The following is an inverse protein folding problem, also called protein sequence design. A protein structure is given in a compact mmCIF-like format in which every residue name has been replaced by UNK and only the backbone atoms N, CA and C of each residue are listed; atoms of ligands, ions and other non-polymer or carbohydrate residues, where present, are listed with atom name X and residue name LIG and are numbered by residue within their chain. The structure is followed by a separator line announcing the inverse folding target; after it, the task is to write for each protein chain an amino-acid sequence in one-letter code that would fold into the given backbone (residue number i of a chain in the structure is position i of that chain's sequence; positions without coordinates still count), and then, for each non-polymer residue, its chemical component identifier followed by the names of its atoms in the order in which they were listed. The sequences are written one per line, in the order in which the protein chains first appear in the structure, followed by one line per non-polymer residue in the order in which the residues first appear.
data_IF_648250259858
#
_entry.id   IF_648250259858
#
_cell.length_a   1.000
_cell.length_b   1.000
_cell.length_c   1.000
_cell.angle_alpha   90.00
_cell.angle_beta   90.00
_cell.angle_gamma   90.00
#
_symmetry.space_group_name_H-M   'P 1'
#
loop_
_entity.id
_entity.type
_entity.pdbx_description
1 polymer ?
#
# COMPACT_ATOMS: atom_id res chain seq x y z
N UNK A 1 -25.49 27.26 30.42
CA UNK A 1 -24.39 25.88 30.31
C UNK A 1 -23.53 26.04 31.26
N UNK A 2 -22.60 25.05 32.21
CA UNK A 2 -21.82 25.47 32.54
C UNK A 2 -20.71 25.74 32.01
N UNK A 3 -19.94 26.74 32.71
CA UNK A 3 -18.48 27.35 32.21
C UNK A 3 -17.67 26.67 32.24
N UNK A 4 -16.93 26.04 31.54
CA UNK A 4 -15.85 25.11 30.94
C UNK A 4 -14.36 25.38 31.49
N UNK A 5 -13.85 26.55 32.01
CA UNK A 5 -13.27 27.27 32.26
C UNK A 5 -13.39 28.20 33.68
N UNK A 6 -12.43 27.83 34.60
CA UNK A 6 -12.68 29.01 35.67
C UNK A 6 -12.38 30.55 35.18
N UNK A 7 -11.19 30.60 34.53
CA UNK A 7 -10.51 31.86 33.87
C UNK A 7 -9.95 31.78 32.35
N UNK A 8 -9.65 33.00 31.90
CA UNK A 8 -9.23 32.95 30.56
C UNK A 8 -7.53 32.04 31.10
N UNK A 9 -6.93 32.44 31.63
CA UNK A 9 -6.09 32.31 32.42
C UNK A 9 -5.71 30.45 32.24
N UNK A 10 -6.78 30.03 33.04
CA UNK A 10 -6.86 28.35 33.16
C UNK A 10 -7.55 27.75 32.05
N UNK A 11 -7.49 28.53 31.02
CA UNK A 11 -7.60 28.02 29.58
C UNK A 11 -6.67 28.27 28.78
N UNK A 12 -5.98 29.29 28.75
CA UNK A 12 -4.58 29.29 28.42
C UNK A 12 -3.33 28.49 28.60
N UNK A 13 -3.43 28.17 30.03
CA UNK A 13 -3.27 27.24 30.99
C UNK A 13 -3.45 25.80 30.66
N UNK A 14 -4.28 25.18 30.25
CA UNK A 14 -4.85 24.17 30.14
C UNK A 14 -4.07 23.49 28.38
N UNK A 15 -4.49 24.89 27.70
CA UNK A 15 -4.38 24.76 25.97
C UNK A 15 -2.48 25.12 25.65
N UNK A 16 -1.11 25.16 26.73
CA UNK A 16 -0.24 25.59 26.86
C UNK A 16 0.28 24.40 27.61
N UNK A 17 -0.41 23.38 28.18
CA UNK A 17 -0.32 21.71 28.76
C UNK A 17 -0.31 20.76 27.42
N UNK A 18 -1.49 21.29 26.96
CA UNK A 18 -2.06 20.25 25.23
C UNK A 18 -0.92 20.12 24.52
N UNK A 19 -0.46 21.70 24.10
CA UNK A 19 0.88 22.00 23.06
C UNK A 19 1.61 21.03 23.72
N UNK A 20 2.37 21.03 24.95
CA UNK A 20 3.41 20.24 25.51
C UNK A 20 3.46 18.67 25.58
N UNK A 21 2.17 18.31 25.72
CA UNK A 21 1.57 16.85 25.67
C UNK A 21 1.91 16.41 24.18
N UNK A 22 1.27 17.33 23.46
CA UNK A 22 1.73 16.89 21.79
C UNK A 22 3.27 17.08 21.44
N UNK A 23 3.97 17.93 21.97
CA UNK A 23 4.93 17.60 21.77
C UNK A 23 6.24 16.86 22.17
N UNK A 24 6.00 16.32 23.17
CA UNK A 24 6.54 15.12 23.74
C UNK A 24 5.81 13.64 23.47
N UNK A 25 4.35 13.54 23.12
CA UNK A 25 4.16 12.65 21.88
C UNK A 25 4.86 12.29 20.84
N UNK A 26 4.72 13.72 19.97
CA UNK A 26 6.00 13.23 18.78
C UNK A 26 7.02 12.77 18.73
N UNK A 27 8.01 12.80 19.91
CA UNK A 27 9.21 12.74 20.69
C UNK A 27 9.46 11.07 20.34
N UNK A 28 8.43 10.20 21.04
CA UNK A 28 8.28 9.02 21.23
C UNK A 28 8.90 8.32 20.08
N UNK A 29 9.18 7.05 20.03
CA UNK A 29 9.69 6.60 18.82
C UNK A 29 8.79 5.81 18.09
N UNK A 30 7.66 5.69 18.02
CA UNK A 30 6.20 5.83 16.89
C UNK A 30 6.52 7.19 15.95
N UNK A 31 7.13 8.04 16.54
CA UNK A 31 6.39 9.04 15.84
C UNK A 31 7.80 10.81 15.22
N UNK A 32 8.72 9.94 15.86
CA UNK A 32 9.97 10.74 16.00
C UNK A 32 10.59 10.91 14.14
N UNK A 33 10.49 9.77 13.45
CA UNK A 33 10.79 10.03 11.91
C UNK A 33 9.96 10.55 11.24
N UNK A 34 8.38 10.97 11.90
CA UNK A 34 7.55 11.80 10.86
C UNK A 34 7.67 13.29 11.49
N UNK A 35 8.01 13.98 9.96
CA UNK A 35 8.37 15.27 9.60
C UNK A 35 7.02 15.83 9.24
N UNK A 36 6.60 16.71 10.42
CA UNK A 36 5.24 17.49 10.21
C UNK A 36 5.29 19.25 9.72
N UNK A 37 4.72 19.20 8.55
CA UNK A 37 4.46 20.88 7.93
C UNK A 37 4.03 21.61 8.83
N UNK A 38 3.40 21.44 10.05
CA UNK A 38 2.72 22.10 11.59
C UNK A 38 3.26 22.06 12.61
N UNK A 39 2.15 22.66 13.85
CA UNK A 39 3.10 22.62 14.51
C UNK A 39 1.95 22.42 16.00
N UNK A 40 2.43 21.70 16.74
CA UNK A 40 1.63 20.79 17.99
C UNK A 40 0.64 22.53 18.16
N UNK A 41 0.73 23.53 18.59
CA UNK A 41 0.23 24.74 18.78
C UNK A 41 -1.15 24.50 17.58
N UNK A 42 -0.97 24.37 16.34
CA UNK A 42 -1.90 24.57 15.64
C UNK A 42 -2.76 23.30 15.41
N UNK A 43 -2.19 21.95 15.89
CA UNK A 43 -2.89 20.66 16.20
C UNK A 43 -4.03 20.66 17.92
N UNK A 44 -3.13 21.40 18.90
CA UNK A 44 -3.56 21.61 19.87
C UNK A 44 -5.18 22.49 19.46
N UNK A 45 -4.97 23.73 19.08
CA UNK A 45 -6.01 24.66 18.38
C UNK A 45 -6.88 24.18 17.83
N UNK A 46 -6.78 22.95 17.57
CA UNK A 46 -7.93 22.42 16.31
C UNK A 46 -8.66 21.00 17.45
N UNK A 47 -8.00 20.76 18.64
CA UNK A 47 -9.03 20.02 19.82
C UNK A 47 -9.73 20.52 20.55
N UNK A 48 -10.88 19.75 21.22
CA UNK A 48 -11.36 20.19 22.74
C UNK A 48 -10.73 20.40 23.50
N UNK A 49 -9.77 20.90 23.78
CA UNK A 49 -8.88 21.07 24.93
C UNK A 49 -9.25 20.40 26.52
N UNK A 50 -8.34 19.95 26.97
CA UNK A 50 -8.85 18.98 28.02
C UNK A 50 -10.25 17.89 27.87
N UNK A 51 -10.86 17.70 26.70
CA UNK A 51 -11.72 16.54 26.54
C UNK A 51 -11.36 15.41 25.51
N UNK A 52 -10.41 14.17 26.21
CA UNK A 52 -9.72 13.22 25.22
C UNK A 52 -10.28 12.26 24.62
N UNK A 53 -10.65 12.03 23.60
CA UNK A 53 -11.31 10.82 23.41
C UNK A 53 -10.45 9.52 23.02
N UNK A 54 -9.92 8.81 23.63
CA UNK A 54 -8.91 7.54 22.86
C UNK A 54 -9.87 6.61 21.90
N UNK A 55 -9.88 6.69 21.33
CA UNK A 55 -9.83 5.44 20.32
C UNK A 55 -9.41 4.11 19.84
N UNK A 56 -10.41 3.44 20.20
CA UNK A 56 -9.88 1.78 20.07
C UNK A 56 -9.33 1.40 18.94
N UNK A 57 -9.26 2.06 17.65
CA UNK A 57 -8.36 2.18 16.58
C UNK A 57 -7.13 2.80 16.90
N UNK A 58 -6.47 3.49 17.82
CA UNK A 58 -5.38 3.45 18.14
C UNK A 58 -4.71 2.27 18.73
N UNK A 59 -5.38 1.74 19.50
CA UNK A 59 -5.03 0.16 19.65
C UNK A 59 -4.15 -0.53 18.80
N UNK A 60 -5.36 -0.65 17.46
CA UNK A 60 -4.61 -1.43 16.36
C UNK A 60 -3.94 -0.82 15.50
N UNK A 61 -3.26 0.69 15.56
CA UNK A 61 -2.53 1.57 14.80
C UNK A 61 -1.29 0.67 15.71
N UNK A 62 -1.71 0.94 17.24
CA UNK A 62 -0.11 0.73 17.91
C UNK A 62 -0.05 -0.90 17.70
N UNK A 63 -0.14 -1.85 17.84
CA UNK A 63 -0.28 -2.95 16.90
C UNK A 63 0.17 -3.63 15.91
N UNK A 64 -0.36 -2.99 15.33
CA UNK A 64 0.10 -2.76 13.37
C UNK A 64 1.64 -2.35 13.54
N UNK A 65 1.65 -0.96 14.01
CA UNK A 65 2.94 -0.36 13.97
C UNK A 65 3.94 -1.32 14.57
N UNK A 66 3.88 -2.14 15.80
CA UNK A 66 4.56 -3.02 16.29
C UNK A 66 4.84 -4.85 15.46
N UNK A 67 4.07 -4.66 14.93
CA UNK A 67 4.34 -6.08 14.16
C UNK A 67 5.32 -5.26 12.53
N UNK A 68 4.96 -4.43 12.00
CA UNK A 68 5.65 -4.29 11.19
C UNK A 68 7.35 -3.68 11.10
N UNK A 69 7.29 -3.01 12.68
CA UNK A 69 8.78 -3.05 13.16
C UNK A 69 9.16 -4.58 13.01
N UNK A 70 8.49 -5.48 14.01
CA UNK A 70 9.59 -6.89 14.37
C UNK A 70 9.49 -7.32 13.15
N UNK A 71 9.07 -7.48 12.08
CA UNK A 71 9.18 -8.12 11.13
C UNK A 71 10.26 -7.27 10.14
N UNK A 72 10.31 -6.22 10.18
CA UNK A 72 11.49 -5.36 9.69
C UNK A 72 12.83 -5.63 10.32
N UNK A 73 12.32 -5.63 11.25
CA UNK A 73 13.94 -6.16 11.88
C UNK A 73 14.30 -7.26 11.90
N UNK A 74 13.80 -8.53 11.60
CA UNK A 74 13.93 -10.00 11.68
C UNK A 74 13.85 -10.15 10.38
N UNK A 75 13.93 -9.38 9.09
CA UNK A 75 13.85 -9.80 7.61
C UNK A 75 12.67 -10.77 7.37
N UNK A 76 11.19 -10.22 7.98
CA UNK A 76 9.88 -11.24 7.90
C UNK A 76 9.07 -10.41 7.59
N UNK A 77 8.01 -11.29 7.21
CA UNK A 77 6.73 -10.50 6.82
C UNK A 77 5.03 -10.92 7.36
N UNK A 78 4.38 -10.56 7.29
CA UNK A 78 3.19 -9.95 7.30
C UNK A 78 2.48 -10.55 6.23
N UNK A 79 1.51 -11.22 5.72
CA UNK A 79 0.52 -11.41 4.41
C UNK A 79 -0.54 -11.16 5.04
N UNK A 80 -1.37 -10.81 3.72
CA UNK A 80 -2.76 -10.20 3.83
C UNK A 80 -3.54 -10.40 2.41
N UNK A 81 -4.90 -9.94 2.64
CA UNK A 81 -5.59 -10.21 1.33
C UNK A 81 -7.09 -9.33 1.23
N UNK A 82 -7.34 -8.60 0.53
CA UNK A 82 -8.57 -7.62 0.48
C UNK A 82 -9.75 -8.83 1.23
N UNK A 83 -10.61 -8.03 1.85
CA UNK A 83 -11.98 -8.66 2.10
C UNK A 83 -12.98 -7.72 2.56
N UNK A 84 -14.19 -8.20 1.79
CA UNK A 84 -15.38 -7.06 2.00
C UNK A 84 -16.25 -7.66 3.11
N UNK A 85 -16.13 -8.49 3.84
CA UNK A 85 -16.99 -9.84 4.53
C UNK A 85 -16.40 -10.16 5.68
N UNK A 86 -17.43 -9.85 6.62
CA UNK A 86 -16.92 -10.43 8.18
C UNK A 86 -17.15 -11.72 8.12
N UNK A 87 -17.54 -12.71 8.01
CA UNK A 87 -17.68 -14.27 7.70
C UNK A 87 -15.73 -14.13 7.56
N UNK A 88 -15.81 -14.23 6.20
CA UNK A 88 -13.95 -13.76 5.89
C UNK A 88 -12.65 -13.08 6.46
N UNK A 89 -13.34 -11.82 6.71
CA UNK A 89 -12.26 -11.47 7.97
C UNK A 89 -12.10 -12.49 9.55
N UNK A 90 -13.52 -13.18 9.87
CA UNK A 90 -13.45 -14.16 10.84
C UNK A 90 -12.27 -15.16 10.52
N UNK A 91 -12.54 -15.50 9.13
CA UNK A 91 -11.92 -16.81 9.09
C UNK A 91 -10.09 -16.69 8.75
N UNK A 92 -10.07 -15.42 7.84
CA UNK A 92 -8.82 -14.58 7.95
C UNK A 92 -7.98 -14.42 9.31
N UNK A 93 -8.69 -14.14 10.47
CA UNK A 93 -8.06 -13.81 11.94
C UNK A 93 -7.38 -15.10 12.42
N UNK A 94 -7.59 -16.26 11.72
CA UNK A 94 -7.87 -17.66 12.28
C UNK A 94 -6.24 -18.27 11.60
N UNK A 95 -6.39 -17.91 9.98
CA UNK A 95 -5.90 -18.52 9.08
C UNK A 95 -4.51 -18.09 8.70
N UNK A 96 -4.32 -16.68 9.00
CA UNK A 96 -3.02 -15.48 8.74
C UNK A 96 -2.05 -16.35 9.23
N UNK A 97 -1.27 -17.54 8.25
CA UNK A 97 0.37 -17.85 8.20
C UNK A 97 -0.31 -18.59 6.69
N UNK A 98 0.24 -18.32 5.64
CA UNK A 98 0.83 -18.98 4.48
C UNK A 98 -0.52 -19.05 2.88
N UNK A 99 -0.21 -18.86 1.78
CA UNK A 99 -0.30 -18.66 0.98
C UNK A 99 -0.04 -20.10 -0.64
N UNK A 100 -1.23 -20.30 -1.31
CA UNK A 100 -0.92 -20.33 -3.04
C UNK A 100 -2.40 -19.84 -3.35
N UNK A 101 -2.86 -19.67 -4.94
CA UNK A 101 -2.13 -20.00 -5.94
C UNK A 101 -2.82 -18.86 -7.15
N UNK A 102 -2.49 -19.14 -8.52
CA UNK A 102 -3.19 -18.26 -9.33
C UNK A 102 -3.07 -19.15 -11.07
N UNK A 103 -3.97 -18.41 -11.59
CA UNK A 103 -4.30 -18.50 -13.56
C UNK A 103 -5.44 -18.43 -13.94
N UNK A 104 -5.56 -18.09 -15.29
CA UNK A 104 -5.25 -16.89 -16.00
C UNK A 104 -5.89 -16.30 -17.62
N UNK A 105 -6.47 -15.64 -17.83
CA UNK A 105 -6.40 -15.37 -19.48
C UNK A 105 -7.71 -14.69 -20.21
N UNK A 106 -7.33 -14.06 -21.02
CA UNK A 106 -8.32 -13.83 -22.49
C UNK A 106 -7.80 -12.98 -23.47
N UNK A 107 -8.17 -13.05 -24.57
CA UNK A 107 -7.88 -12.69 -25.75
C UNK A 107 -9.44 -11.48 -26.48
N UNK A 108 -9.28 -10.98 -27.46
CA UNK A 108 -8.57 -9.23 -28.60
C UNK A 108 -9.58 -8.62 -28.79
N UNK A 109 -8.74 -7.41 -29.30
CA UNK A 109 -9.56 -7.01 -30.26
C UNK A 109 -8.66 -5.75 -30.10
N UNK A 110 -8.50 -4.95 -31.64
CA UNK A 110 -7.11 -3.77 -31.40
C UNK A 110 -7.32 -2.21 -30.81
N UNK A 111 -6.90 -2.04 -29.89
CA UNK A 111 -7.10 -1.26 -28.69
C UNK A 111 -6.47 0.06 -29.02
N UNK A 112 -7.07 1.73 -28.51
CA UNK A 112 -6.94 2.63 -29.09
C UNK A 112 -5.25 2.21 -28.38
N UNK A 113 -4.76 1.51 -27.68
CA UNK A 113 -3.05 1.61 -27.65
C UNK A 113 -2.24 1.69 -28.93
N UNK A 114 -2.87 0.97 -29.59
CA UNK A 114 -1.99 0.81 -30.88
C UNK A 114 -2.02 2.15 -31.72
N UNK A 115 -3.02 2.42 -31.85
CA UNK A 115 -2.85 4.05 -32.23
C UNK A 115 -1.48 5.35 -31.90
N UNK A 116 -2.19 5.01 -30.31
CA UNK A 116 -1.42 5.65 -29.49
C UNK A 116 0.12 5.55 -29.62
N UNK A 117 0.69 4.71 -29.47
CA UNK A 117 2.22 3.91 -29.86
C UNK A 117 2.48 4.31 -31.21
N UNK A 118 2.27 4.65 -32.45
CA UNK A 118 2.14 4.83 -33.68
C UNK A 118 1.98 6.31 -33.81
N UNK A 119 1.48 7.09 -33.17
CA UNK A 119 1.72 8.57 -32.61
C UNK A 119 2.79 8.84 -32.00
N UNK A 120 2.57 7.93 -30.79
CA UNK A 120 4.24 8.88 -29.82
C UNK A 120 5.09 7.99 -30.85
N UNK A 121 5.59 7.39 -31.57
CA UNK A 121 6.96 7.33 -32.81
C UNK A 121 6.79 8.30 -33.50
N UNK A 122 5.68 9.16 -33.85
CA UNK A 122 5.55 9.88 -34.71
C UNK A 122 6.49 11.45 -34.19
N UNK A 123 5.92 11.58 -32.80
CA UNK A 123 6.41 12.94 -31.93
C UNK A 123 7.37 12.34 -31.58
N UNK A 124 8.23 11.40 -31.88
CA UNK A 124 9.67 11.58 -31.20
C UNK A 124 9.80 11.21 -29.67
N UNK A 125 8.78 10.78 -29.06
CA UNK A 125 8.79 11.55 -27.76
C UNK A 125 10.54 11.07 -26.52
N UNK A 126 10.90 12.19 -26.32
CA UNK A 126 12.09 11.27 -25.34
C UNK A 126 11.80 12.71 -24.64
N UNK A 127 13.27 12.35 -23.08
CA UNK A 127 13.21 13.17 -21.97
C UNK A 127 14.33 14.69 -22.48
N UNK A 128 13.98 15.87 -21.72
CA UNK A 128 14.88 16.93 -22.09
C UNK A 128 16.32 15.94 -21.90
N UNK A 129 16.86 15.47 -21.38
CA UNK A 129 17.88 15.06 -21.45
C UNK A 129 18.35 14.38 -22.79
N UNK A 130 17.90 12.98 -22.88
CA UNK A 130 18.16 12.55 -24.68
C UNK A 130 17.97 13.56 -25.46
N UNK A 131 17.45 14.59 -25.48
CA UNK A 131 17.32 15.55 -26.52
C UNK A 131 18.40 15.96 -26.42
N UNK A 132 18.79 16.47 -25.24
CA UNK A 132 20.24 17.34 -24.89
C UNK A 132 21.29 16.43 -25.55
N UNK A 133 21.36 14.90 -25.47
CA UNK A 133 22.42 13.88 -25.39
C UNK A 133 22.30 13.44 -27.34
N UNK A 134 21.40 14.50 -27.57
CA UNK A 134 21.00 14.18 -29.06
C UNK A 134 21.46 15.51 -30.05
N UNK A 135 21.36 17.01 -29.27
CA UNK A 135 21.78 17.60 -29.83
C UNK A 135 23.35 18.75 -29.71
N UNK A 136 23.86 17.57 -28.83
CA UNK A 136 25.47 18.76 -28.32
C UNK A 136 26.39 17.17 -28.39
N UNK A 137 27.79 17.69 -28.06
CA UNK A 137 28.50 16.96 -28.48
C UNK A 137 28.58 15.90 -26.92
N UNK A 138 29.59 14.61 -27.17
CA UNK A 138 29.79 13.64 -26.02
C UNK A 138 30.42 14.68 -25.04
N UNK A 139 31.83 15.12 -24.63
CA UNK A 139 32.10 15.81 -24.17
C UNK A 139 31.49 17.09 -23.24
N UNK A 140 30.44 17.72 -24.24
CA UNK A 140 29.41 19.11 -23.68
C UNK A 140 27.86 18.07 -22.89
N UNK A 141 27.67 16.75 -23.26
CA UNK A 141 26.53 16.08 -22.70
C UNK A 141 27.24 15.73 -21.20
N UNK A 142 28.84 15.10 -21.14
CA UNK A 142 29.55 14.82 -19.69
C UNK A 142 29.53 15.80 -18.86
N UNK A 143 29.80 17.38 -19.43
CA UNK A 143 29.94 18.57 -18.56
C UNK A 143 28.61 18.69 -17.91
N UNK A 144 27.37 18.33 -18.88
CA UNK A 144 25.66 18.91 -18.58
C UNK A 144 25.90 17.82 -17.50
N UNK A 145 25.93 16.81 -17.48
CA UNK A 145 25.69 15.79 -16.69
C UNK A 145 26.21 15.72 -15.58
N UNK A 146 27.65 16.05 -15.17
CA UNK A 146 28.18 16.46 -14.06
C UNK A 146 27.41 17.11 -13.32
N UNK A 147 26.90 18.72 -13.93
CA UNK A 147 26.30 19.85 -13.25
C UNK A 147 25.16 19.54 -12.61
N UNK A 148 24.25 19.03 -13.08
CA UNK A 148 22.93 18.13 -12.38
C UNK A 148 23.31 17.06 -11.88
N UNK A 149 24.31 16.14 -11.35
CA UNK A 149 24.29 14.96 -10.70
C UNK A 149 23.15 14.88 -9.85
N UNK A 150 24.21 16.32 -8.83
CA UNK A 150 24.05 16.20 -7.30
C UNK A 150 22.71 16.54 -7.42
N UNK A 151 21.70 17.29 -7.61
CA UNK A 151 20.89 18.25 -7.32
C UNK A 151 19.37 18.18 -8.69
N UNK A 152 18.16 18.39 -7.93
CA UNK A 152 17.24 18.61 -8.34
C UNK A 152 17.35 19.65 -9.22
N UNK A 153 17.70 19.69 -10.24
CA UNK A 153 17.65 21.13 -11.34
C UNK A 153 16.39 21.46 -12.52
N UNK A 154 15.63 22.27 -12.91
CA UNK A 154 14.52 22.69 -13.20
C UNK A 154 15.05 23.05 -14.53
N UNK A 155 14.12 22.74 -15.34
CA UNK A 155 14.29 22.83 -17.25
C UNK A 155 14.39 23.78 -16.98
N UNK A 156 14.39 25.13 -16.64
CA UNK A 156 14.59 26.09 -16.92
C UNK A 156 16.07 26.26 -17.03
N UNK A 157 16.81 26.04 -15.74
CA UNK A 157 18.20 25.45 -15.16
C UNK A 157 18.66 24.68 -16.07
N UNK A 158 18.53 23.80 -16.46
CA UNK A 158 18.80 22.69 -17.72
C UNK A 158 19.08 23.31 -18.77
N UNK A 159 17.89 23.88 -19.30
CA UNK A 159 18.38 25.02 -20.55
C UNK A 159 19.24 26.05 -20.39
N UNK A 160 19.06 26.75 -19.57
CA UNK A 160 20.53 27.69 -19.25
C UNK A 160 21.92 26.88 -19.05
N UNK A 161 22.07 25.73 -18.76
CA UNK A 161 23.47 25.07 -18.62
C UNK A 161 23.50 24.45 -20.02
N UNK A 162 22.73 24.22 -20.74
CA UNK A 162 23.24 23.81 -21.83
C UNK A 162 22.95 24.67 -23.06
N UNK A 163 22.79 26.28 -22.86
CA UNK A 163 23.10 27.32 -23.50
C UNK A 163 24.24 27.30 -23.49
N UNK A 164 24.38 27.36 -22.28
CA UNK A 164 26.22 27.71 -21.57
C UNK A 164 27.31 27.05 -22.16
N UNK A 165 26.62 25.89 -22.47
CA UNK A 165 28.10 24.78 -22.76
C UNK A 165 27.88 24.51 -24.31
N UNK A 166 26.85 24.50 -25.10
CA UNK A 166 26.89 24.25 -26.39
C UNK A 166 26.39 25.83 -27.26
N UNK A 167 26.43 26.67 -26.87
CA UNK A 167 26.20 28.66 -27.66
C UNK A 167 24.71 28.29 -27.71
N UNK A 168 23.50 27.72 -28.08
CA UNK A 168 22.55 27.03 -28.50
C UNK A 168 20.92 26.47 -27.44
N UNK A 169 20.33 26.83 -27.51
CA UNK A 169 19.01 25.62 -26.46
C UNK A 169 18.52 24.68 -27.50
N UNK A 170 18.24 23.53 -26.52
CA UNK A 170 18.12 22.55 -27.39
C UNK A 170 16.33 22.44 -27.54
N UNK A 171 15.81 22.33 -28.96
CA UNK A 171 14.63 21.95 -29.44
C UNK A 171 14.04 20.93 -28.66
N UNK A 172 13.07 21.61 -27.94
CA UNK A 172 12.12 20.48 -27.08
C UNK A 172 10.76 21.09 -26.49
N UNK A 173 9.92 20.51 -26.87
CA UNK A 173 8.09 20.70 -26.20
C UNK A 173 7.38 19.86 -25.92
N UNK A 174 7.38 19.98 -24.72
CA UNK A 174 6.49 18.98 -24.03
C UNK A 174 5.12 19.57 -23.54
N UNK A 175 4.31 20.89 -24.33
CA UNK A 175 3.25 21.09 -24.56
C UNK A 175 2.77 20.49 -25.44
N UNK A 176 3.03 20.75 -26.33
CA UNK A 176 2.15 20.12 -27.78
C UNK A 176 2.13 18.35 -27.61
N UNK A 177 2.89 17.20 -27.18
CA UNK A 177 2.20 15.95 -26.69
C UNK A 177 1.01 15.82 -25.68
N UNK A 178 0.43 17.06 -24.76
CA UNK A 178 -0.35 16.75 -23.83
C UNK A 178 -1.36 16.11 -24.43
N UNK A 179 -1.73 15.41 -23.27
CA UNK A 179 -3.50 14.51 -23.43
C UNK A 179 -4.56 16.04 -24.04
N UNK A 180 -5.84 15.63 -24.35
CA UNK A 180 -6.53 16.73 -24.69
C UNK A 180 -7.41 17.10 -23.45
N UNK A 181 -6.80 16.49 -22.14
CA UNK A 181 -7.28 16.75 -20.98
C UNK A 181 -6.16 17.57 -20.01
N UNK A 182 -5.44 17.96 -21.43
CA UNK A 182 -3.79 18.61 -20.83
C UNK A 182 -2.83 18.31 -19.83
N UNK A 183 -2.73 16.66 -19.96
CA UNK A 183 -1.75 16.35 -19.07
C UNK A 183 -0.46 15.94 -19.73
N UNK A 184 0.50 16.34 -19.18
CA UNK A 184 1.80 16.41 -19.61
C UNK A 184 2.39 14.33 -20.15
N UNK A 185 2.69 14.42 -20.62
CA UNK A 185 3.49 12.93 -20.77
C UNK A 185 4.98 12.41 -20.06
N UNK A 186 4.23 11.55 -19.20
CA UNK A 186 5.81 10.91 -18.60
C UNK A 186 6.70 9.45 -18.85
N UNK A 187 7.61 10.01 -18.69
CA UNK A 187 8.68 8.83 -19.07
C UNK A 187 8.71 8.21 -17.39
N UNK A 188 8.08 6.78 -17.00
CA UNK A 188 8.42 6.40 -15.80
C UNK A 188 9.85 5.70 -16.01
N UNK A 189 10.38 5.71 -15.00
CA UNK A 189 11.86 4.93 -14.48
C UNK A 189 11.72 4.54 -12.92
N UNK A 190 12.46 3.97 -12.49
CA UNK A 190 12.81 3.56 -11.36
C UNK A 190 12.88 4.63 -10.29
N UNK A 191 14.22 5.28 -10.93
CA UNK A 191 14.60 6.44 -10.50
C UNK A 191 13.74 7.84 -9.87
N UNK A 192 12.95 8.05 -10.87
CA UNK A 192 11.91 9.11 -10.98
C UNK A 192 10.87 8.58 -9.80
N UNK A 193 10.51 7.17 -9.53
CA UNK A 193 9.90 6.37 -8.41
C UNK A 193 10.80 6.89 -7.56
N UNK A 194 11.98 5.96 -7.00
CA UNK A 194 12.77 6.53 -5.68
C UNK A 194 12.54 7.86 -5.61
N UNK A 195 12.91 8.98 -6.16
CA UNK A 195 13.28 10.18 -5.84
C UNK A 195 11.86 11.03 -5.65
N UNK A 196 10.57 10.84 -5.71
CA UNK A 196 9.07 11.07 -4.84
C UNK A 196 9.25 10.00 -3.83
N UNK A 197 9.34 8.91 -3.58
CA UNK A 197 9.63 8.50 -2.56
C UNK A 197 10.27 8.45 -1.38
N UNK A 198 11.85 9.14 -1.72
CA UNK A 198 12.65 9.87 -0.67
C UNK A 198 12.10 11.38 -0.42
N UNK A 199 11.32 11.96 -1.41
CA UNK A 199 10.80 13.06 -0.76
C UNK A 199 9.58 12.76 -0.02
N UNK A 200 8.52 12.06 0.27
CA UNK A 200 7.80 11.46 0.41
C UNK A 200 7.51 10.71 1.87
N UNK A 201 8.51 10.12 2.17
CA UNK A 201 9.17 9.17 3.34
C UNK A 201 8.82 10.15 4.45
N UNK A 202 9.33 10.89 4.88
CA UNK A 202 9.32 11.50 6.34
C UNK A 202 7.73 11.67 6.26
N UNK A 203 6.65 11.53 5.43
CA UNK A 203 5.96 12.39 5.89
C UNK A 203 4.54 10.97 6.15
N UNK A 204 5.21 10.07 6.23
CA UNK A 204 4.11 8.54 6.89
C UNK A 204 4.92 7.32 6.82
N UNK A 205 4.87 6.06 7.11
CA UNK A 205 5.48 4.86 7.91
C UNK A 205 5.91 4.16 7.19
N UNK A 206 5.18 4.07 5.82
CA UNK A 206 5.32 2.91 4.89
C UNK A 206 5.43 3.56 3.30
N UNK A 207 6.56 3.15 2.51
CA UNK A 207 6.81 3.17 1.70
C UNK A 207 6.25 2.13 0.41
N UNK A 208 5.40 2.41 -0.51
CA UNK A 208 4.87 1.09 -1.78
C UNK A 208 5.63 1.72 -2.73
N UNK A 209 6.00 1.14 -3.39
CA UNK A 209 6.14 1.35 -4.87
C UNK A 209 5.72 0.62 -5.62
N UNK A 210 4.00 0.94 -6.08
CA UNK A 210 2.96 -0.09 -6.38
C UNK A 210 3.83 -0.69 -8.15
N UNK A 211 4.03 -1.63 -8.11
CA UNK A 211 4.73 -2.53 -9.39
C UNK A 211 3.35 -3.19 -9.97
N UNK A 212 2.79 -2.76 -11.31
CA UNK A 212 1.94 -3.08 -11.37
C UNK A 212 2.19 -5.03 -12.68
N UNK A 213 3.39 -4.66 -13.11
CA UNK A 213 4.60 -5.99 -13.46
C UNK A 213 5.50 -6.10 -12.44
N UNK A 214 5.49 -6.75 -11.81
CA UNK A 214 6.92 -7.04 -10.61
C UNK A 214 8.32 -6.91 -11.56
N UNK A 215 9.30 -6.83 -10.97
CA UNK A 215 10.73 -6.64 -11.39
C UNK A 215 11.46 -7.17 -10.64
N UNK A 216 12.29 -7.84 -11.04
CA UNK A 216 13.34 -8.28 -10.40
C UNK A 216 14.72 -7.26 -9.70
N UNK A 217 14.91 -6.57 -11.16
CA UNK A 217 16.05 -5.20 -11.01
C UNK A 217 15.01 -4.31 -10.44
N UNK A 218 13.92 -3.87 -10.87
CA UNK A 218 13.35 -2.32 -10.38
C UNK A 218 12.87 -2.69 -9.09
N UNK A 219 12.58 -3.96 -8.18
CA UNK A 219 12.11 -4.35 -6.61
C UNK A 219 13.72 -3.98 -6.07
N UNK A 220 15.09 -4.62 -6.39
CA UNK A 220 15.95 -4.50 -5.93
C UNK A 220 16.40 -2.74 -6.19
N UNK A 221 16.92 -2.26 -7.08
CA UNK A 221 17.28 -1.08 -7.19
C UNK A 221 16.29 0.17 -6.43
N UNK A 222 14.73 -0.13 -6.74
CA UNK A 222 14.27 0.89 -5.60
C UNK A 222 14.77 0.33 -4.13
N UNK A 223 14.54 -0.41 -3.65
CA UNK A 223 14.54 -0.88 -2.14
C UNK A 223 15.88 -0.12 -1.66
N UNK A 224 16.88 -1.11 -2.09
CA UNK A 224 18.44 -0.80 -2.19
C UNK A 224 18.46 1.21 -2.34
N UNK A 225 18.03 1.78 -2.59
CA UNK A 225 18.04 3.28 -3.17
C UNK A 225 17.34 3.79 -2.10
N UNK A 226 16.19 3.54 -1.70
CA UNK A 226 15.22 3.62 -1.05
C UNK A 226 16.37 3.83 0.67
N UNK A 227 16.69 2.25 1.08
CA UNK A 227 17.18 2.25 2.47
C UNK A 227 18.46 2.82 2.27
N UNK A 228 19.45 3.54 1.14
CA UNK A 228 20.61 4.43 1.10
C UNK A 228 20.53 5.43 1.90
N UNK A 229 18.86 6.04 2.03
CA UNK A 229 18.45 7.03 2.22
C UNK A 229 17.74 7.19 3.29
N UNK A 230 17.17 6.26 3.55
CA UNK A 230 16.18 5.81 5.03
C UNK A 230 16.71 4.35 5.17
N UNK A 231 17.56 3.72 6.35
CA UNK A 231 18.03 2.77 6.42
C UNK A 231 16.74 1.68 6.84
N UNK A 232 16.06 2.04 7.90
CA UNK A 232 15.48 1.29 8.53
C UNK A 232 13.89 1.86 7.52
N UNK A 233 13.82 2.08 6.32
CA UNK A 233 12.39 1.96 6.20
C UNK A 233 11.59 0.68 5.55
N UNK A 234 10.47 0.85 6.04
CA UNK A 234 9.28 0.37 6.19
C UNK A 234 9.01 -0.13 4.58
N UNK A 235 8.61 -0.79 3.80
CA UNK A 235 8.19 -0.98 2.83
C UNK A 235 6.42 -2.26 2.91
N UNK A 236 6.10 -1.83 1.61
CA UNK A 236 4.63 -2.76 1.37
C UNK A 236 4.37 -3.33 -0.09
N UNK A 237 3.70 -4.30 -0.55
CA UNK A 237 3.90 -4.65 -1.78
C UNK A 237 2.19 -5.53 -1.74
N UNK A 238 2.20 -5.37 -3.03
CA UNK A 238 0.19 -5.79 -3.46
C UNK A 238 0.50 -6.40 -4.70
N UNK A 239 -0.44 -7.50 -4.46
CA UNK A 239 -0.19 -8.78 -5.52
C UNK A 239 -0.89 -7.70 -6.67
N UNK A 240 -1.42 -6.79 -7.36
CA UNK A 240 -2.19 -6.42 -7.72
C UNK A 240 -2.38 -7.02 -9.63
N UNK A 241 -3.16 -8.10 -9.75
CA UNK A 241 -3.48 -8.40 -11.02
C UNK A 241 -3.14 -9.80 -11.62
N UNK A 242 -3.27 -10.04 -12.33
CA UNK A 242 -2.78 -11.59 -13.19
C UNK A 242 -1.06 -11.37 -13.51
N UNK A 243 -0.36 -10.80 -12.78
CA UNK A 243 1.29 -10.77 -12.85
C UNK A 243 1.56 -12.08 -13.61
N UNK A 244 2.28 -11.37 -14.87
CA UNK A 244 3.47 -12.70 -15.35
C UNK A 244 4.76 -12.70 -14.65
N UNK A 245 4.94 -13.36 -13.76
CA UNK A 245 6.03 -13.39 -12.87
C UNK A 245 7.34 -13.89 -13.32
N UNK A 246 7.45 -14.42 -14.60
CA UNK A 246 7.90 -15.06 -15.47
C UNK A 246 8.85 -13.96 -16.14
N UNK A 247 7.82 -13.31 -17.04
CA UNK A 247 8.14 -11.69 -17.54
C UNK A 247 8.76 -10.79 -16.36
N UNK A 248 8.72 -10.59 -15.08
CA UNK A 248 9.27 -9.78 -14.20
C UNK A 248 10.73 -10.37 -13.51
N UNK A 249 11.38 -11.35 -14.33
CA UNK A 249 12.27 -12.13 -14.45
C UNK A 249 12.61 -12.89 -13.06
N UNK A 250 11.25 -13.20 -12.49
CA UNK A 250 11.46 -14.32 -11.66
C UNK A 250 11.29 -15.93 -12.24
N UNK A 251 12.07 -16.69 -11.57
CA UNK A 251 11.04 -18.37 -12.04
C UNK A 251 10.37 -18.78 -11.07
N UNK A 252 9.80 -20.29 -11.29
CA UNK A 252 8.53 -20.68 -10.49
C UNK A 252 9.01 -20.85 -9.15
N UNK A 253 10.22 -21.20 -8.99
CA UNK A 253 11.29 -21.11 -7.39
C UNK A 253 11.39 -19.82 -6.57
N UNK A 254 11.69 -18.47 -7.30
CA UNK A 254 11.85 -17.60 -7.22
C UNK A 254 10.15 -17.27 -6.42
N UNK A 255 9.50 -17.47 -7.19
CA UNK A 255 7.98 -16.84 -6.73
C UNK A 255 7.19 -17.58 -5.85
N UNK A 256 7.74 -19.14 -5.03
CA UNK A 256 7.40 -19.56 -4.25
C UNK A 256 8.39 -18.58 -2.73
N UNK A 257 9.41 -18.25 -3.05
CA UNK A 257 10.43 -17.58 -2.34
C UNK A 257 9.93 -15.94 -1.98
N UNK A 258 9.34 -15.56 -3.00
CA UNK A 258 9.37 -14.35 -3.26
C UNK A 258 8.63 -13.77 -2.20
N UNK A 259 7.49 -13.71 -1.76
CA UNK A 259 7.45 -13.13 -0.01
C UNK A 259 8.46 -12.90 0.56
N UNK A 260 9.45 -14.01 0.79
CA UNK A 260 10.21 -14.39 2.30
C UNK A 260 11.81 -13.20 1.46
N UNK A 261 11.61 -13.80 -0.09
CA UNK A 261 12.81 -12.87 -0.73
C UNK A 261 12.89 -10.96 -0.03
N UNK A 262 11.91 -10.55 -0.53
CA UNK A 262 11.13 -8.85 -0.37
C UNK A 262 11.40 -8.77 0.81
N UNK A 263 10.72 -10.10 1.62
CA UNK A 263 11.15 -9.60 3.50
C UNK A 263 12.74 -8.45 3.35
N UNK A 264 13.39 -9.31 3.03
CA UNK A 264 15.26 -9.37 3.26
C UNK A 264 15.44 -7.29 3.08
N UNK A 265 14.53 -7.20 2.02
CA UNK A 265 14.80 -5.41 1.55
C UNK A 265 13.73 -4.46 2.07
N UNK A 266 13.16 -5.06 3.23
CA UNK A 266 12.12 -4.57 4.24
C UNK A 266 10.31 -4.33 3.61
N UNK A 267 10.14 -5.49 2.59
CA UNK A 267 8.97 -5.23 2.28
C UNK A 267 7.84 -6.37 3.21
N UNK A 268 7.86 -5.92 4.26
CA UNK A 268 7.55 -6.48 5.33
C UNK A 268 5.75 -6.29 5.62
N UNK A 269 5.00 -5.78 4.57
CA UNK A 269 3.64 -6.00 4.41
C UNK A 269 3.00 -6.66 2.92
N UNK A 270 2.47 -7.47 3.22
CA UNK A 270 2.75 -8.24 1.48
C UNK A 270 1.01 -8.49 1.32
N UNK A 271 0.17 -7.80 0.30
CA UNK A 271 -1.15 -7.56 0.53
C UNK A 271 -1.61 -7.81 -0.65
N UNK A 272 -2.82 -8.96 -1.02
CA UNK A 272 -3.55 -8.93 -2.56
C UNK A 272 -4.99 -8.63 -2.02
N UNK A 273 -4.46 -7.28 -2.57
CA UNK A 273 -6.11 -6.33 -2.22
C UNK A 273 -6.79 -7.07 -3.44
N UNK A 274 -7.27 -7.73 -4.51
CA UNK A 274 -8.36 -8.05 -5.04
C UNK A 274 -8.71 -9.46 -5.12
N UNK A 275 -8.43 -10.42 -4.08
CA UNK A 275 -8.66 -11.88 -3.49
C UNK A 275 -10.47 -11.62 -3.55
N UNK A 276 -10.66 -10.51 -2.45
CA UNK A 276 -12.10 -9.98 -1.96
C UNK A 276 -12.92 -10.41 -3.53
N UNK A 277 -12.37 -9.75 -4.77
CA UNK A 277 -13.26 -9.95 -6.41
C UNK A 277 -12.72 -11.01 -6.65
N UNK A 278 -11.77 -11.59 -7.04
CA UNK A 278 -11.29 -12.80 -7.76
C UNK A 278 -11.83 -14.03 -7.18
N UNK A 279 -11.56 -14.07 -5.55
CA UNK A 279 -11.53 -15.12 -5.09
C UNK A 279 -12.92 -15.74 -4.92
N UNK A 280 -14.07 -14.92 -4.61
CA UNK A 280 -15.39 -14.64 -4.45
C UNK A 280 -16.12 -15.25 -5.76
N UNK A 281 -15.60 -14.78 -6.90
CA UNK A 281 -16.36 -14.90 -7.84
C UNK A 281 -15.82 -15.90 -8.77
N UNK A 282 -15.05 -16.73 -8.30
CA UNK A 282 -14.43 -17.86 -8.76
C UNK A 282 -15.00 -19.04 -8.02
N UNK A 283 -15.15 -18.74 -6.54
CA UNK A 283 -15.81 -19.78 -5.70
C UNK A 283 -17.30 -19.79 -6.12
N UNK A 284 -17.79 -18.69 -5.99
CA UNK A 284 -18.90 -18.78 -6.16
C UNK A 284 -19.69 -19.48 -7.78
N UNK A 285 -19.23 -18.88 -8.96
CA UNK A 285 -19.16 -19.35 -10.18
C UNK A 285 -19.04 -21.18 -10.07
N UNK A 286 -17.88 -21.55 -9.43
CA UNK A 286 -17.60 -23.47 -9.74
C UNK A 286 -18.63 -23.67 -9.02
N UNK A 287 -19.46 -23.37 -7.82
CA UNK A 287 -20.62 -23.44 -6.67
C UNK A 287 -21.82 -23.71 -8.01
N UNK A 288 -21.68 -22.15 -8.14
CA UNK A 288 -22.97 -22.79 -9.06
C UNK A 288 -23.18 -23.46 -10.26
N UNK A 289 -21.83 -23.77 -11.02
CA UNK A 289 -21.83 -24.99 -12.25
C UNK A 289 -21.73 -25.65 -11.27
N UNK A 290 -21.67 -26.41 -10.66
CA UNK A 290 -21.29 -28.04 -10.08
C UNK A 290 -22.91 -27.80 -9.13
N UNK A 291 -23.44 -26.81 -8.58
CA UNK A 291 -25.23 -27.22 -8.01
C UNK A 291 -25.80 -27.25 -9.17
N UNK A 292 -25.71 -26.62 -10.23
CA UNK A 292 -26.58 -27.09 -11.69
C UNK A 292 -26.70 -28.42 -12.36
N UNK A 293 -25.19 -28.99 -12.24
CA UNK A 293 -25.24 -29.70 -12.25
C UNK A 293 -25.60 -31.20 -11.94
N UNK A 294 -24.82 -31.36 -10.63
CA UNK A 294 -25.10 -32.29 -9.28
C UNK A 294 -26.05 -31.91 -8.35
N UNK A 295 -27.13 -30.98 -8.35
CA UNK A 295 -27.75 -30.79 -7.88
C UNK A 295 -26.95 -30.63 -6.25
N UNK A 296 -28.07 -30.90 -5.52
CA UNK A 296 -27.94 -31.38 -3.61
C UNK A 296 -26.97 -32.19 -3.21
N UNK A 297 -26.36 -33.29 -3.74
CA UNK A 297 -25.02 -33.97 -3.95
C UNK A 297 -24.29 -33.58 -3.68
N UNK A 298 -23.86 -32.44 -5.11
CA UNK A 298 -22.69 -31.93 -5.38
C UNK A 298 -22.42 -30.69 -3.90
N UNK A 299 -23.64 -30.19 -3.86
CA UNK A 299 -23.40 -28.88 -2.60
C UNK A 299 -23.14 -30.24 -1.11
N UNK A 300 -23.44 -31.25 -0.99
CA UNK A 300 -23.60 -31.87 0.16
C UNK A 300 -22.30 -32.55 0.64
N UNK A 301 -21.13 -33.02 -0.95
CA UNK A 301 -20.08 -33.57 -1.38
C UNK A 301 -18.96 -32.07 -0.99
N UNK A 302 -19.30 -30.83 -1.54
CA UNK A 302 -18.42 -30.05 -2.17
C UNK A 302 -18.27 -29.07 -1.08
N UNK A 303 -19.12 -28.68 -0.28
CA UNK A 303 -19.48 -27.75 0.77
C UNK A 303 -20.09 -28.12 1.99
N UNK A 304 -20.85 -29.16 2.47
CA UNK A 304 -21.85 -28.95 3.67
C UNK A 304 -20.91 -30.16 4.36
N UNK A 305 -20.83 -31.64 3.54
CA UNK A 305 -19.85 -32.26 4.47
C UNK A 305 -18.01 -31.51 4.60
N UNK A 306 -17.50 -31.12 3.60
CA UNK A 306 -16.21 -30.46 4.12
C UNK A 306 -16.15 -29.08 5.15
N UNK A 307 -17.44 -28.32 4.91
CA UNK A 307 -17.68 -27.63 6.22
C UNK A 307 -17.54 -28.35 7.65
N UNK A 308 -18.48 -29.33 7.80
CA UNK A 308 -18.83 -29.92 8.44
C UNK A 308 -18.02 -30.58 9.54
N UNK A 309 -16.51 -31.12 8.56
CA UNK A 309 -15.22 -31.83 9.07
C UNK A 309 -14.15 -30.57 9.31
N UNK A 310 -14.63 -29.68 8.86
CA UNK A 310 -13.18 -28.37 9.24
C UNK A 310 -13.73 -27.59 9.57
N UNK A 311 -14.73 -26.93 9.78
CA UNK A 311 -15.15 -25.45 10.75
C UNK A 311 -16.51 -26.01 12.22
N UNK A 312 -16.01 -25.75 12.71
CA UNK A 312 -17.10 -26.02 14.56
C UNK A 312 -18.67 -25.54 13.53
N UNK A 313 -19.27 -26.71 13.91
CA UNK A 313 -20.63 -26.78 13.63
C UNK A 313 -21.36 -26.40 14.84
N UNK A 314 -22.81 -25.93 14.77
CA UNK A 314 -23.58 -26.61 15.93
C UNK A 314 -24.18 -27.98 15.62
N UNK A 315 -25.34 -27.95 16.17
CA UNK A 315 -25.87 -29.59 16.02
C UNK A 315 -26.93 -29.53 14.99
N UNK A 316 -26.82 -28.46 14.20
CA UNK A 316 -27.84 -28.71 12.91
C UNK A 316 -26.62 -27.86 11.81
N UNK A 317 -25.21 -28.37 12.06
CA UNK A 317 -24.33 -28.11 10.89
C UNK A 317 -23.90 -26.95 10.44
N UNK A 318 -24.35 -25.69 10.94
CA UNK A 318 -24.37 -24.28 10.96
C UNK A 318 -22.92 -23.79 11.95
N UNK A 319 -21.97 -23.28 11.14
CA UNK A 319 -20.71 -22.59 11.94
C UNK A 319 -21.27 -22.03 12.83
N UNK A 320 -21.00 -22.44 14.43
CA UNK A 320 -21.12 -21.86 15.91
C UNK A 320 -21.04 -20.59 16.02
N UNK A 321 -20.32 -19.70 15.28
CA UNK A 321 -19.82 -18.33 15.19
C UNK A 321 -20.53 -17.08 15.13
N UNK A 322 -21.82 -17.50 15.61
CA UNK A 322 -22.86 -16.49 15.49
C UNK A 322 -23.09 -15.88 16.59
N UNK A 323 -22.53 -16.40 18.00
CA UNK A 323 -22.87 -15.68 19.05
C UNK A 323 -23.95 -16.07 19.83
N UNK A 324 -24.64 -17.29 19.30
CA UNK A 324 -25.96 -17.65 20.08
C UNK A 324 -25.78 -17.96 21.42
N UNK A 325 -24.49 -18.15 21.75
CA UNK A 325 -24.49 -18.47 23.34
C UNK A 325 -24.06 -17.26 24.27
N UNK A 326 -23.46 -16.52 23.44
CA UNK A 326 -23.36 -15.10 23.97
C UNK A 326 -24.19 -14.17 24.50
N UNK A 327 -25.34 -14.63 23.14
CA UNK A 327 -26.27 -13.25 23.52
C UNK A 327 -27.37 -14.14 24.89
N UNK A 328 -27.47 -15.17 24.93
CA UNK A 328 -28.25 -16.23 25.20
C UNK A 328 -27.57 -15.91 26.91
N UNK A 329 -25.93 -16.20 27.10
CA UNK A 329 -25.82 -15.76 28.68
C UNK A 329 -26.05 -14.31 28.84
N UNK A 330 -25.99 -12.99 28.32
CA UNK A 330 -26.15 -11.95 28.49
C UNK A 330 -27.62 -11.34 28.79
N UNK A 331 -28.49 -12.20 28.53
CA UNK A 331 -29.79 -12.62 28.72
C UNK A 331 -30.25 -13.36 29.87
N UNK A 332 -29.72 -14.21 30.87
CA UNK A 332 -29.58 -14.89 31.67
C UNK A 332 -28.70 -14.08 32.66
N UNK A 333 -27.38 -13.12 32.46
CA UNK A 333 -27.34 -12.37 33.44
C UNK A 333 -28.21 -11.14 33.94
N UNK A 334 -28.97 -10.74 33.09
CA UNK A 334 -30.14 -9.68 33.31
C UNK A 334 -31.47 -9.84 33.72
N UNK A 335 -31.38 -11.50 33.60
CA UNK A 335 -32.82 -12.11 34.55
C UNK A 335 -32.10 -12.73 35.68
N UNK A 336 -30.89 -12.42 35.98
CA UNK A 336 -30.16 -12.97 37.70
C UNK A 336 -30.26 -14.61 37.28
N UNK A 337 -30.39 -15.16 36.73
CA UNK A 337 -29.95 -16.39 36.36
C UNK A 337 -28.44 -17.05 36.26
N UNK A 338 -28.06 -18.32 36.99
CA UNK A 338 -26.84 -19.30 36.57
C UNK A 338 -27.22 -19.09 34.95
N UNK A 339 -25.57 -18.62 34.52
CA UNK A 339 -25.42 -18.97 32.87
C UNK A 339 -24.55 -20.62 33.21
N UNK A 340 -25.69 -21.48 32.80
CA UNK A 340 -25.29 -22.47 32.53
C UNK A 340 -24.95 -23.28 30.82
N UNK A 341 -24.24 -23.40 30.27
CA UNK A 341 -23.28 -24.85 29.57
C UNK A 341 -25.04 -25.39 29.26
N UNK A 342 -25.42 -24.79 27.81
CA UNK A 342 -26.57 -25.27 27.11
C UNK A 342 -25.89 -26.41 26.34
N UNK A 343 -26.18 -28.10 26.70
CA UNK A 343 -25.82 -29.11 26.05
C UNK A 343 -26.15 -29.14 24.52
#
# INVERSE_FOLDING_TARGET
MAQKWASIKSESSAFDMEVKEIEEWWKTDRQKHIRRPYTARSIAALRNIGFKIEYPSSAQGRKLWRLLKEHNENGTYELTFGTTELLIAKEMAKCMYLIPEITQGTRAGKDYMSIKEEWQALARLMTFDDAVKAAISSDQYDAYIREIADRITSLQERRGIVKRLAGNDVEFDWELPRTPLGQYRWQWCTKAVLDRCVLAAPLGDVSWSRQDKPNKKDMHDFNTGMRNVYPDRIFTFGYTGSADFAKGGYSPEDVETFPADIAKYGVVWQVQPIWATQGLSLRAKEFAENFKKDGIAGCMRDVALPTMANIATDKYGKPTSRGGYLADAFFDVVAGRPITDVA
#
